data_IF_169720272671
#
_entry.id   IF_169720272671
#
_cell.length_a   1.000
_cell.length_b   1.000
_cell.length_c   1.000
_cell.angle_alpha   90.00
_cell.angle_beta   90.00
_cell.angle_gamma   90.00
#
_symmetry.space_group_name_H-M   'P 1'
#
loop_
_entity.id
_entity.type
_entity.pdbx_description
1 polymer ?
#
# COMPACT_ATOMS: atom_id res chain seq x y z
N UNK A 1 12.54 -2.09 -14.19
CA UNK A 1 11.52 -0.81 -13.92
C UNK A 1 10.34 -1.47 -13.57
N UNK A 2 9.18 -1.63 -14.92
CA UNK A 2 8.13 -2.37 -14.61
C UNK A 2 7.99 -3.56 -13.88
N UNK A 3 9.20 -4.31 -13.72
CA UNK A 3 9.05 -5.26 -12.59
C UNK A 3 9.43 -5.15 -11.10
N UNK A 4 10.46 -4.05 -11.23
CA UNK A 4 10.16 -3.14 -9.89
C UNK A 4 8.96 -2.87 -9.29
N UNK A 5 8.09 -1.76 -10.36
CA UNK A 5 6.74 -1.32 -10.01
C UNK A 5 5.80 -2.45 -9.37
N UNK A 6 6.20 -3.28 -10.33
CA UNK A 6 5.05 -4.91 -9.71
C UNK A 6 5.41 -5.08 -8.69
N UNK A 7 6.92 -5.91 -8.31
CA UNK A 7 7.10 -5.84 -7.10
C UNK A 7 6.75 -5.07 -5.81
N UNK A 8 6.83 -3.31 -5.99
CA UNK A 8 6.19 -2.97 -5.32
C UNK A 8 4.86 -3.02 -4.47
N UNK A 9 3.92 -3.06 -6.36
CA UNK A 9 2.66 -3.08 -6.16
C UNK A 9 1.92 -3.86 -5.25
N UNK A 10 2.82 -5.79 -5.21
CA UNK A 10 2.76 -6.63 -4.81
C UNK A 10 2.99 -6.63 -3.20
N UNK A 11 3.94 -6.39 -3.01
CA UNK A 11 4.27 -5.89 -1.67
C UNK A 11 3.38 -5.20 -0.67
N UNK A 12 2.74 -4.03 -1.41
CA UNK A 12 2.13 -2.90 -0.76
C UNK A 12 0.67 -3.55 -0.29
N UNK A 13 0.10 -4.17 -1.36
CA UNK A 13 -0.85 -5.38 -1.08
C UNK A 13 -1.06 -6.28 -0.47
N UNK A 14 0.19 -6.76 -0.16
CA UNK A 14 0.19 -7.88 0.75
C UNK A 14 0.44 -7.02 1.91
N UNK A 15 1.05 -6.08 2.31
CA UNK A 15 0.75 -5.04 3.71
C UNK A 15 -0.08 -4.39 4.09
N UNK A 16 -0.97 -4.42 2.92
CA UNK A 16 -2.63 -4.26 3.13
C UNK A 16 -3.24 -5.22 4.04
N UNK A 17 -3.14 -6.13 2.88
CA UNK A 17 -3.72 -7.25 3.49
C UNK A 17 -3.40 -8.39 5.28
N UNK A 18 -2.62 -7.83 5.56
CA UNK A 18 -1.90 -8.20 6.92
C UNK A 18 -2.51 -7.35 8.16
N UNK A 19 -2.38 -5.90 7.48
CA UNK A 19 -2.46 -4.98 8.43
C UNK A 19 -4.02 -4.51 8.69
N UNK A 20 -5.07 -4.75 7.41
CA UNK A 20 -6.56 -5.15 7.31
C UNK A 20 -6.72 -5.99 8.14
N UNK A 21 -6.33 -7.35 8.23
CA UNK A 21 -6.87 -8.45 9.13
C UNK A 21 -5.80 -8.07 10.60
N UNK A 22 -5.20 -7.27 11.07
CA UNK A 22 -5.01 -7.04 12.50
C UNK A 22 -5.98 -6.10 12.69
N UNK A 23 -6.38 -5.16 11.95
CA UNK A 23 -7.96 -3.87 12.27
C UNK A 23 -8.56 -4.92 12.50
N UNK A 24 -9.43 -5.88 11.48
CA UNK A 24 -10.25 -6.68 12.03
C UNK A 24 -10.32 -7.38 13.06
N UNK A 25 -9.01 -7.86 13.07
CA UNK A 25 -8.84 -8.43 14.99
C UNK A 25 -8.88 -7.98 16.08
N UNK A 26 -8.48 -6.78 15.70
CA UNK A 26 -8.28 -5.60 17.24
C UNK A 26 -9.92 -5.17 17.35
N UNK A 27 -10.64 -5.17 15.93
CA UNK A 27 -11.93 -4.49 16.18
C UNK A 27 -13.42 -5.91 17.04
N UNK A 28 -12.68 -7.16 17.06
CA UNK A 28 -13.32 -8.01 17.57
C UNK A 28 -12.82 -8.11 18.86
N UNK A 29 -11.81 -7.87 18.99
CA UNK A 29 -11.33 -7.79 20.55
C UNK A 29 -11.91 -6.73 21.00
N UNK A 30 -12.04 -5.86 20.84
CA UNK A 30 -12.70 -4.15 21.26
C UNK A 30 -14.28 -4.74 21.61
N UNK A 31 -14.69 -5.49 20.41
CA UNK A 31 -16.01 -5.73 21.56
C UNK A 31 -15.83 -6.42 22.34
N UNK A 32 -15.53 -7.69 22.40
CA UNK A 32 -15.37 -8.61 23.68
C UNK A 32 -14.96 -7.63 25.26
N UNK A 33 -13.96 -6.83 24.94
CA UNK A 33 -13.16 -6.86 26.20
C UNK A 33 -13.69 -5.22 26.43
N UNK A 34 -14.38 -4.83 25.71
CA UNK A 34 -15.01 -3.57 26.55
C UNK A 34 -14.27 -1.99 25.56
N UNK A 35 -14.08 -0.56 26.82
CA UNK A 35 -13.39 0.21 26.33
C UNK A 35 -12.01 -0.13 26.78
N UNK A 36 -11.51 -1.33 26.65
CA UNK A 36 -9.66 -0.80 27.03
C UNK A 36 -9.28 0.05 25.84
N UNK A 37 -8.37 1.12 27.19
CA UNK A 37 -8.00 1.93 26.51
C UNK A 37 -6.24 1.57 25.35
N UNK A 38 -5.81 0.47 25.85
CA UNK A 38 -4.58 -0.28 25.90
C UNK A 38 -5.07 -1.03 23.79
N UNK A 39 -6.41 -1.54 23.98
CA UNK A 39 -6.88 -2.07 22.56
C UNK A 39 -7.60 -0.56 21.75
N UNK A 40 -7.91 0.29 21.99
CA UNK A 40 -8.01 1.44 21.54
C UNK A 40 -7.06 2.30 20.96
N UNK A 41 -5.85 2.15 21.68
CA UNK A 41 -4.87 2.96 21.16
C UNK A 41 -3.90 1.66 20.03
N UNK A 42 -3.87 0.66 20.30
CA UNK A 42 -3.52 -0.57 19.36
C UNK A 42 -4.43 -0.04 17.98
N UNK A 43 -5.66 0.00 17.71
CA UNK A 43 -6.64 -0.17 17.10
C UNK A 43 -6.41 1.18 16.00
N UNK A 44 -5.93 2.31 16.98
CA UNK A 44 -5.98 3.79 16.40
C UNK A 44 -4.65 3.50 15.40
N UNK A 45 -3.42 3.24 15.89
CA UNK A 45 -2.29 2.85 15.42
C UNK A 45 -2.03 2.36 14.42
N UNK A 46 -2.76 0.85 14.35
CA UNK A 46 -3.02 -0.10 12.82
C UNK A 46 -3.95 0.66 12.25
N UNK A 47 -4.78 1.04 12.39
CA UNK A 47 -6.04 2.22 11.40
C UNK A 47 -5.11 3.18 10.36
N UNK A 48 -4.35 3.88 11.16
CA UNK A 48 -3.45 5.27 10.75
C UNK A 48 -2.26 3.81 9.91
N UNK A 49 -1.99 3.35 10.31
CA UNK A 49 -0.78 2.57 9.81
C UNK A 49 -1.47 2.38 8.39
N UNK A 50 -2.37 1.54 8.12
CA UNK A 50 -3.32 1.05 7.16
C UNK A 50 -3.94 2.07 5.73
N UNK A 51 -4.45 3.00 6.79
CA UNK A 51 -4.54 4.32 6.01
C UNK A 51 -3.00 4.85 4.78
N UNK A 52 -1.98 4.89 5.60
CA UNK A 52 -0.86 5.19 5.05
C UNK A 52 -0.43 4.60 3.95
N UNK A 53 -0.52 2.84 4.12
CA UNK A 53 -0.60 2.09 3.00
C UNK A 53 -1.11 1.67 1.66
N UNK A 54 -2.51 2.32 1.80
CA UNK A 54 -3.10 2.75 1.18
C UNK A 54 -2.87 3.88 0.20
N UNK A 55 -2.70 4.86 0.83
CA UNK A 55 -1.89 6.14 0.09
C UNK A 55 -0.19 5.38 -0.26
N UNK A 56 0.30 4.76 -0.09
CA UNK A 56 1.69 4.53 -0.66
C UNK A 56 0.78 3.33 -2.31
N UNK A 57 0.15 2.61 -1.70
CA UNK A 57 -0.37 2.05 -2.76
C UNK A 57 -1.35 3.45 -4.09
N UNK A 58 -1.82 4.46 -4.10
CA UNK A 58 -1.86 5.37 -4.67
C UNK A 58 -0.85 6.26 -5.09
N UNK A 59 0.31 6.39 -4.86
CA UNK A 59 1.35 7.17 -5.03
C UNK A 59 2.12 6.11 -5.91
N UNK A 60 2.77 4.81 -5.77
CA UNK A 60 2.58 4.11 -6.59
C UNK A 60 2.80 3.90 -8.07
N UNK A 61 1.11 3.71 -8.03
CA UNK A 61 0.32 3.78 -9.39
C UNK A 61 0.72 4.95 -10.17
N UNK A 62 0.30 6.26 -9.56
CA UNK A 62 0.78 7.40 -10.40
C UNK A 62 2.20 7.44 -10.75
N UNK A 63 3.26 7.12 -9.83
CA UNK A 63 4.69 7.11 -9.79
C UNK A 63 4.89 6.17 -11.38
N UNK A 64 4.32 5.33 -11.34
CA UNK A 64 4.34 3.85 -12.65
C UNK A 64 3.92 4.57 -13.46
N UNK A 65 2.85 5.09 -13.96
CA UNK A 65 2.39 5.67 -15.19
C UNK A 65 3.10 7.03 -15.37
N UNK A 66 3.47 8.09 -14.85
CA UNK A 66 4.15 8.70 -15.37
C UNK A 66 5.37 9.10 -15.38
N UNK A 67 6.32 7.52 -14.91
CA UNK A 67 7.66 6.92 -15.04
C UNK A 67 7.33 6.39 -16.53
N UNK A 68 6.24 5.70 -17.28
CA UNK A 68 5.92 4.91 -17.99
C UNK A 68 5.72 6.20 -19.08
N UNK A 69 5.44 7.13 -18.95
CA UNK A 69 5.16 8.60 -19.71
C UNK A 69 6.18 8.93 -20.44
N UNK A 70 7.13 9.33 -19.30
CA UNK A 70 8.10 10.01 -19.37
C UNK A 70 9.31 9.16 -20.68
N UNK A 71 9.50 7.62 -20.18
CA UNK A 71 10.04 6.64 -20.76
C UNK A 71 9.81 6.29 -22.69
N UNK A 72 8.27 6.53 -22.53
CA UNK A 72 7.58 6.45 -24.01
C UNK A 72 7.90 7.67 -24.67
N UNK A 73 7.91 9.24 -23.93
CA UNK A 73 7.94 10.68 -24.85
C UNK A 73 9.19 10.86 -24.87
N UNK A 74 10.23 11.18 -23.86
CA UNK A 74 10.95 11.33 -24.00
C UNK A 74 12.48 10.16 -24.04
N UNK A 75 12.71 9.08 -23.56
CA UNK A 75 13.23 7.98 -23.91
C UNK A 75 13.23 7.22 -25.44
N UNK A 76 12.37 7.35 -26.01
CA UNK A 76 12.15 6.17 -27.20
C UNK A 76 13.29 6.33 -28.02
N UNK A 77 14.04 7.58 -28.01
CA UNK A 77 15.12 7.56 -28.91
C UNK A 77 16.43 6.12 -28.29
N UNK A 78 16.23 6.29 -27.21
CA UNK A 78 17.55 5.36 -26.43
C UNK A 78 16.88 4.22 -26.14
N UNK A 79 15.76 3.98 -26.02
CA UNK A 79 15.20 2.98 -25.01
C UNK A 79 13.27 2.62 -25.94
N UNK A 80 13.66 1.10 -26.24
CA UNK A 80 12.05 0.44 -26.81
C UNK A 80 12.12 -0.54 -25.44
N UNK A 81 10.55 -0.16 -25.03
CA UNK A 81 10.43 -1.14 -24.30
C UNK A 81 9.94 -2.34 -24.85
N UNK A 82 10.18 -3.27 -23.68
CA UNK A 82 9.90 -5.08 -24.09
C UNK A 82 8.68 -5.37 -24.39
N UNK A 83 8.04 -5.53 -25.44
CA UNK A 83 6.42 -6.13 -25.65
C UNK A 83 5.75 -6.83 -24.69
#
# INVERSE_FOLDING_TARGET
LMEAHLSRDKAIKSCIKETSAAVSQLCVERAKNGDDLSITKQLRKEQTKLKLMQSELNVEEVVNDQSLKVFKERCRIHYTPPK
#
